data_IF_876350424499
#
_entry.id   IF_876350424499
#
_cell.length_a   1.000
_cell.length_b   1.000
_cell.length_c   1.000
_cell.angle_alpha   90.00
_cell.angle_beta   90.00
_cell.angle_gamma   90.00
#
_symmetry.space_group_name_H-M   'P 1'
#
loop_
_entity.id
_entity.type
_entity.pdbx_description
1 polymer ?
#
# COMPACT_ATOMS: atom_id res chain seq x y z
N UNK A 1 5.15 -2.91 16.85
CA UNK A 1 4.66 -3.83 15.75
C UNK A 1 3.53 -3.98 15.65
N UNK A 2 2.96 -4.31 17.08
CA UNK A 2 1.32 -4.88 17.35
C UNK A 2 0.54 -3.68 16.40
N UNK A 3 1.08 -2.70 17.42
CA UNK A 3 -0.19 -1.44 16.52
C UNK A 3 0.09 -0.80 15.04
N UNK A 4 1.13 -1.36 14.45
CA UNK A 4 1.16 -1.01 13.38
C UNK A 4 0.95 -2.20 12.43
N UNK A 5 0.61 -3.36 12.76
CA UNK A 5 -0.34 -4.42 12.15
C UNK A 5 -1.92 -4.29 12.27
N UNK A 6 -2.30 -3.67 13.37
CA UNK A 6 -3.51 -3.48 14.20
C UNK A 6 -3.87 -2.43 12.70
N UNK A 7 -3.30 -0.96 12.75
CA UNK A 7 -3.34 0.12 11.78
C UNK A 7 -3.65 -0.80 10.62
N UNK A 8 -2.91 -1.46 9.69
CA UNK A 8 -2.87 -1.79 8.89
C UNK A 8 -3.92 -3.01 8.31
N UNK A 9 -4.50 -3.77 9.24
CA UNK A 9 -5.23 -4.49 9.34
C UNK A 9 -7.00 -3.73 9.21
N UNK A 10 -6.93 -2.89 10.14
CA UNK A 10 -8.48 -1.88 10.25
C UNK A 10 -8.15 -1.19 8.61
N UNK A 11 -7.41 -0.73 8.33
CA UNK A 11 -7.54 0.36 7.08
C UNK A 11 -8.19 -1.05 5.59
N UNK A 12 -7.47 -2.07 5.89
CA UNK A 12 -7.65 -3.39 4.56
C UNK A 12 -9.06 -3.84 4.48
N UNK A 13 -9.74 -3.65 6.21
CA UNK A 13 -11.14 -4.46 6.62
C UNK A 13 -11.91 -3.47 5.44
N UNK A 14 -11.93 -2.05 5.76
CA UNK A 14 -12.84 -1.25 4.93
C UNK A 14 -12.38 -1.12 3.19
N UNK A 15 -11.65 -1.73 3.24
CA UNK A 15 -11.59 -1.59 1.57
C UNK A 15 -12.50 -2.34 0.41
N UNK A 16 -13.01 -1.99 -0.33
CA UNK A 16 -13.66 -3.03 -1.11
C UNK A 16 -12.62 -3.83 -1.84
N UNK A 17 -11.27 -3.58 -1.96
CA UNK A 17 -10.57 -4.84 -2.48
C UNK A 17 -9.98 -5.74 -1.90
N UNK A 18 -9.89 -5.34 -0.53
CA UNK A 18 -9.18 -6.14 0.32
C UNK A 18 -9.96 -6.41 1.50
N UNK A 19 -11.36 -6.18 1.94
CA UNK A 19 -12.24 -6.84 2.84
C UNK A 19 -12.37 -7.88 2.49
N UNK A 20 -12.27 -8.65 1.74
CA UNK A 20 -12.77 -10.39 1.73
C UNK A 20 -11.54 -11.33 1.85
N UNK A 21 -10.65 -10.80 2.37
CA UNK A 21 -9.55 -11.26 2.90
C UNK A 21 -9.37 -12.37 4.05
N UNK A 22 -8.84 -13.42 3.93
CA UNK A 22 -9.05 -14.47 4.49
C UNK A 22 -7.94 -14.14 5.85
N UNK A 23 -8.00 -14.58 7.19
CA UNK A 23 -6.84 -14.24 8.21
C UNK A 23 -5.78 -15.22 7.50
N UNK A 24 -5.78 -16.39 6.96
CA UNK A 24 -4.56 -16.74 6.53
C UNK A 24 -3.89 -15.76 5.01
N UNK A 25 -4.56 -15.04 4.63
CA UNK A 25 -3.98 -14.32 4.07
C UNK A 25 -2.99 -13.11 4.25
N UNK A 26 -3.32 -13.27 5.92
CA UNK A 26 -2.30 -12.04 6.55
C UNK A 26 -0.98 -12.64 6.53
N UNK A 27 -1.08 -13.67 6.76
CA UNK A 27 0.48 -14.46 6.85
C UNK A 27 1.39 -13.82 5.72
N UNK A 28 0.71 -13.91 4.29
CA UNK A 28 1.90 -13.21 3.79
C UNK A 28 1.96 -11.81 3.14
N UNK A 29 0.92 -11.38 3.19
CA UNK A 29 0.21 -9.90 2.80
C UNK A 29 0.72 -8.72 3.74
N UNK A 30 0.33 -9.29 4.60
CA UNK A 30 0.64 -8.21 6.31
C UNK A 30 1.45 -8.41 7.28
N UNK A 31 2.22 -9.50 7.26
CA UNK A 31 3.00 -9.87 8.46
C UNK A 31 4.47 -9.53 7.32
N UNK A 32 4.69 -9.65 6.56
CA UNK A 32 6.37 -9.78 6.18
C UNK A 32 6.30 -8.35 5.96
N UNK A 33 5.93 -7.52 5.11
CA UNK A 33 6.30 -6.16 5.03
C UNK A 33 6.22 -5.19 6.82
N UNK A 34 4.91 -5.38 7.56
CA UNK A 34 5.08 -5.09 9.12
C UNK A 34 6.53 -5.80 9.87
N UNK A 35 6.76 -6.98 9.42
CA UNK A 35 8.34 -7.55 10.22
C UNK A 35 9.13 -6.53 9.28
N UNK A 36 9.14 -6.42 7.96
CA UNK A 36 10.65 -5.62 7.25
C UNK A 36 10.33 -4.34 7.48
N UNK A 37 9.38 -3.24 8.10
CA UNK A 37 9.27 -1.94 8.13
C UNK A 37 9.02 -1.29 6.70
N UNK A 38 8.34 -2.42 5.87
CA UNK A 38 7.95 -1.94 4.32
C UNK A 38 6.26 -1.21 4.16
N UNK A 39 6.48 -0.56 4.73
CA UNK A 39 4.99 -0.22 5.29
C UNK A 39 4.56 1.33 5.40
N UNK A 40 3.29 1.86 5.21
CA UNK A 40 2.81 3.60 5.59
C UNK A 40 1.62 3.39 6.01
N UNK A 41 1.05 3.90 6.71
CA UNK A 41 -0.30 4.10 7.46
C UNK A 41 -0.16 5.81 7.50
N UNK A 42 -1.10 6.20 7.42
CA UNK A 42 -1.79 7.36 7.28
C UNK A 42 -2.75 7.19 8.13
N UNK A 43 -2.81 8.42 8.85
CA UNK A 43 -3.84 8.96 10.25
C UNK A 43 -4.50 10.40 10.11
N UNK A 44 -5.54 10.45 10.88
CA UNK A 44 -6.47 11.58 10.61
C UNK A 44 -6.79 11.54 11.87
N UNK A 45 -6.92 12.69 12.22
CA UNK A 45 -7.35 12.97 13.72
C UNK A 45 -9.28 13.54 13.72
N UNK A 46 -9.70 12.37 14.36
CA UNK A 46 -10.97 12.56 14.56
C UNK A 46 -11.11 14.00 15.55
N UNK A 47 -11.64 15.20 14.67
CA UNK A 47 -12.39 16.57 15.36
C UNK A 47 -13.73 16.34 15.84
N UNK A 48 -14.44 16.62 17.04
CA UNK A 48 -15.49 16.72 17.64
C UNK A 48 -15.86 15.07 18.34
N UNK A 49 -14.90 14.21 18.00
CA UNK A 49 -15.06 13.04 19.20
C UNK A 49 -14.68 13.20 20.61
N UNK A 50 -15.32 12.92 21.40
CA UNK A 50 -14.91 13.41 22.86
C UNK A 50 -14.78 11.69 23.06
N UNK A 51 -13.17 11.84 23.72
CA UNK A 51 -12.24 10.38 24.28
C UNK A 51 -13.55 9.78 25.51
N UNK A 52 -13.52 8.73 25.58
CA UNK A 52 -14.18 7.81 26.16
C UNK A 52 -13.31 7.72 27.77
N UNK A 53 -12.51 7.35 27.27
CA UNK A 53 -11.66 8.07 28.87
C UNK A 53 -10.08 9.32 28.39
N UNK A 54 -9.81 9.47 29.76
CA UNK A 54 -8.82 10.14 29.53
C UNK A 54 -7.41 9.95 28.55
N UNK A 55 -6.82 8.89 28.56
CA UNK A 55 -5.97 8.01 27.82
C UNK A 55 -6.16 8.32 26.30
N UNK A 56 -7.17 8.44 25.93
CA UNK A 56 -7.71 8.80 24.18
C UNK A 56 -7.86 9.71 23.89
N UNK A 57 -6.59 10.76 24.55
CA UNK A 57 -6.70 12.16 23.80
C UNK A 57 -6.30 12.45 23.02
N UNK A 58 -5.87 11.33 21.72
CA UNK A 58 -5.39 11.73 20.83
C UNK A 58 -6.20 10.28 19.67
N UNK A 59 -7.26 11.01 19.22
CA UNK A 59 -7.96 9.79 18.25
C UNK A 59 -7.30 9.86 16.91
N UNK A 60 -6.70 8.98 16.90
CA UNK A 60 -6.01 8.84 15.16
C UNK A 60 -6.51 7.97 14.65
N UNK A 61 -6.92 7.97 13.54
CA UNK A 61 -8.22 6.78 13.21
C UNK A 61 -6.96 6.63 11.84
N UNK A 62 -6.63 5.35 11.47
CA UNK A 62 -5.90 5.11 10.33
C UNK A 62 -6.76 5.11 9.35
N UNK A 63 -6.48 5.78 8.17
CA UNK A 63 -7.15 5.94 7.09
C UNK A 63 -6.57 5.60 5.74
N UNK A 64 -5.48 5.37 5.49
CA UNK A 64 -4.84 4.78 4.33
C UNK A 64 -3.59 4.11 4.37
N UNK A 65 -2.69 2.95 3.40
CA UNK A 65 -1.74 2.06 4.00
C UNK A 65 -1.29 1.50 2.57
N UNK A 66 0.21 1.82 2.66
CA UNK A 66 0.78 1.05 1.44
C UNK A 66 1.78 0.07 2.30
N UNK A 67 1.53 -1.19 1.86
CA UNK A 67 2.90 -2.23 2.00
C UNK A 67 3.54 -2.52 0.61
N UNK A 68 4.61 -2.64 0.66
CA UNK A 68 5.64 -2.46 -0.52
C UNK A 68 6.91 -3.88 -0.32
N UNK A 69 7.48 -4.09 -1.18
CA UNK A 69 8.64 -5.37 -1.11
C UNK A 69 9.46 -4.55 -2.22
N UNK A 70 11.04 -4.94 -1.44
CA UNK A 70 11.91 -5.19 -2.27
C UNK A 70 12.66 -6.81 -3.01
N UNK A 71 12.22 -6.54 -4.01
CA UNK A 71 12.25 -7.94 -4.63
C UNK A 71 13.46 -7.86 -5.69
N UNK A 72 13.78 -9.44 -6.05
CA UNK A 72 15.00 -9.87 -6.62
C UNK A 72 14.80 -9.50 -8.59
N UNK A 73 15.70 -9.82 -9.31
CA UNK A 73 15.12 -9.58 -10.78
C UNK A 73 14.45 -10.66 -11.18
N UNK A 74 14.57 -11.95 -10.54
CA UNK A 74 13.56 -12.93 -11.13
C UNK A 74 12.12 -12.86 -10.66
N UNK A 75 11.59 -12.32 -9.40
CA UNK A 75 10.43 -11.48 -9.02
C UNK A 75 10.20 -10.60 -9.51
N UNK A 76 10.70 -9.92 -10.00
CA UNK A 76 10.18 -8.57 -10.73
C UNK A 76 9.79 -8.93 -11.73
N UNK A 77 10.49 -9.59 -12.86
CA UNK A 77 10.24 -10.15 -13.96
C UNK A 77 8.61 -11.24 -13.93
N UNK A 78 8.21 -11.88 -12.79
CA UNK A 78 7.43 -12.77 -12.65
C UNK A 78 6.20 -11.75 -12.21
N UNK A 79 6.16 -10.48 -11.64
CA UNK A 79 4.91 -9.23 -11.03
C UNK A 79 5.11 -8.53 -12.43
N UNK A 80 6.06 -8.87 -13.69
CA UNK A 80 6.11 -7.95 -14.55
C UNK A 80 5.03 -8.57 -15.68
N UNK A 81 5.45 -9.50 -16.01
CA UNK A 81 5.07 -10.44 -16.85
C UNK A 81 3.90 -11.63 -16.79
N UNK A 82 3.81 -12.12 -15.72
CA UNK A 82 2.57 -12.63 -15.51
C UNK A 82 1.52 -11.67 -14.90
N UNK A 83 0.87 -10.90 -15.76
CA UNK A 83 -0.29 -10.57 -15.72
C UNK A 83 -1.75 -10.69 -15.03
N UNK A 84 -1.75 -11.77 -15.72
CA UNK A 84 -2.87 -12.84 -16.04
C UNK A 84 -2.98 -13.53 -14.51
N UNK A 85 -1.68 -13.56 -13.40
CA UNK A 85 -1.92 -14.47 -12.69
C UNK A 85 -2.14 -13.03 -11.35
N UNK A 86 -2.76 -13.29 -9.64
CA UNK A 86 -2.80 -12.46 -9.18
C UNK A 86 -1.69 -12.11 -8.54
N UNK A 87 -1.29 -10.82 -8.13
CA UNK A 87 -0.05 -10.58 -6.99
C UNK A 87 0.02 -11.08 -5.69
N UNK A 88 0.75 -11.61 -5.31
CA UNK A 88 1.12 -12.80 -4.55
C UNK A 88 2.37 -12.74 -4.45
N UNK A 89 2.81 -12.42 -3.18
CA UNK A 89 4.25 -12.72 -3.04
C UNK A 89 4.27 -13.98 -2.00
N UNK A 90 5.66 -14.70 -1.88
CA UNK A 90 5.38 -15.73 -0.39
C UNK A 90 5.89 -14.95 0.49
N UNK A 91 5.54 -15.27 1.76
CA UNK A 91 6.55 -14.43 2.93
C UNK A 91 7.84 -14.45 3.12
N UNK A 92 8.50 -15.22 2.03
CA UNK A 92 10.06 -15.11 1.89
C UNK A 92 10.43 -14.30 0.88
N UNK A 93 9.68 -13.38 -0.25
CA UNK A 93 9.85 -13.07 -1.46
C UNK A 93 9.83 -11.48 -0.71
N UNK A 94 9.55 -11.07 0.17
CA UNK A 94 9.32 -9.94 0.27
C UNK A 94 10.97 -8.50 0.21
N UNK A 95 11.45 -9.44 0.79
CA UNK A 95 13.17 -8.52 0.95
C UNK A 95 13.90 -9.60 0.34
N UNK A 96 14.34 -9.66 -1.10
CA UNK A 96 14.94 -11.03 -1.79
C UNK A 96 15.77 -9.65 -2.67
N UNK A 97 15.52 -8.56 -2.75
CA UNK A 97 16.51 -7.26 -3.60
C UNK A 97 16.43 -6.20 -3.88
N UNK A 98 16.44 -5.42 -4.40
CA UNK A 98 16.68 -3.73 -4.60
C UNK A 98 15.59 -3.19 -5.80
N UNK A 99 14.01 -4.04 -6.41
CA UNK A 99 13.36 -3.73 -6.76
C UNK A 99 11.88 -3.82 -6.57
N UNK A 100 11.48 -2.48 -6.02
CA UNK A 100 11.06 -2.27 -5.06
C UNK A 100 9.04 -2.29 -5.87
N UNK A 101 8.51 -3.19 -5.38
CA UNK A 101 7.08 -2.87 -6.08
C UNK A 101 6.06 -2.74 -4.77
N UNK A 102 5.20 -2.03 -4.97
CA UNK A 102 3.62 -1.49 -4.14
C UNK A 102 3.19 -2.75 -4.42
N UNK A 103 2.74 -3.46 -2.90
CA UNK A 103 1.93 -4.56 -3.37
C UNK A 103 0.52 -4.31 -3.15
N UNK A 104 0.14 -3.50 -2.02
CA UNK A 104 -1.36 -2.96 -1.66
C UNK A 104 -1.04 -1.84 -1.13
N UNK A 105 -2.35 -0.98 -1.76
CA UNK A 105 -2.52 0.37 -1.31
C UNK A 105 -3.75 0.37 -1.47
N UNK A 106 -4.50 1.17 -0.08
CA UNK A 106 -5.67 1.36 0.31
C UNK A 106 -6.26 2.41 0.93
N UNK A 107 -6.92 2.88 1.26
CA UNK A 107 -7.88 3.83 1.86
C UNK A 107 -8.55 4.47 1.30
N UNK A 108 -8.88 5.71 2.33
CA UNK A 108 -10.35 6.67 1.83
C UNK A 108 -10.03 7.77 0.74
N UNK A 109 -10.83 7.63 -0.37
CA UNK A 109 -10.94 8.27 -1.21
C UNK A 109 -10.24 9.89 -0.61
N UNK A 110 -10.96 10.52 0.08
CA UNK A 110 -10.16 11.85 0.67
C UNK A 110 -8.53 11.62 0.86
N UNK A 111 -8.37 11.08 1.64
CA UNK A 111 -6.74 10.94 2.18
C UNK A 111 -5.54 10.38 0.90
N UNK A 112 -6.20 9.76 -0.08
CA UNK A 112 -5.59 8.87 -1.19
C UNK A 112 -4.80 10.17 -1.64
N UNK A 113 -4.97 11.73 -2.34
CA UNK A 113 -3.91 11.89 -3.34
C UNK A 113 -3.04 12.61 -2.10
N UNK A 114 -3.23 13.17 -1.36
CA UNK A 114 -2.00 13.42 0.27
C UNK A 114 -1.00 12.31 0.38
N UNK A 115 -1.67 10.84 0.50
CA UNK A 115 -0.85 9.71 0.71
C UNK A 115 0.09 9.48 -0.09
N UNK A 116 -0.58 9.41 -1.44
CA UNK A 116 -0.01 9.04 -2.83
C UNK A 116 1.76 10.09 -2.82
N UNK A 117 1.03 11.28 -2.70
CA UNK A 117 2.16 12.24 -2.61
C UNK A 117 3.54 12.33 -1.35
N UNK A 118 2.88 11.34 0.07
CA UNK A 118 3.45 11.48 0.99
C UNK A 118 4.46 9.81 0.07
N UNK A 119 4.10 9.40 -0.27
CA UNK A 119 4.55 7.97 -0.75
C UNK A 119 5.89 8.57 -1.79
N UNK A 120 5.58 9.82 -2.76
CA UNK A 120 6.34 9.97 -3.26
C UNK A 120 7.91 10.40 -3.29
N UNK A 121 7.37 11.34 -2.10
CA UNK A 121 8.45 11.53 -0.94
C UNK A 121 9.15 10.57 -0.97
N UNK A 122 8.61 9.93 0.06
CA UNK A 122 9.26 8.72 0.43
C UNK A 122 9.69 7.88 -0.54
N UNK A 123 9.43 7.67 -1.72
CA UNK A 123 10.40 7.38 -2.74
C UNK A 123 11.08 7.76 -3.30
N UNK A 124 11.48 8.81 -3.84
CA UNK A 124 12.08 10.14 -4.40
C UNK A 124 13.56 9.69 -4.66
N UNK A 125 13.94 9.12 -5.87
CA UNK A 125 15.09 8.71 -6.12
C UNK A 125 14.85 7.38 -6.78
N UNK A 126 13.37 6.71 -6.37
CA UNK A 126 14.01 5.38 -6.73
C UNK A 126 12.76 4.98 -7.29
N UNK A 127 13.03 4.29 -8.21
CA UNK A 127 11.59 3.55 -8.96
C UNK A 127 10.88 2.04 -8.58
N UNK A 128 8.90 2.75 -8.23
CA UNK A 128 8.04 1.71 -7.04
C UNK A 128 7.31 1.49 -8.62
N UNK A 129 7.43 0.17 -8.60
CA UNK A 129 6.68 -0.20 -9.62
C UNK A 129 5.38 -0.88 -8.79
N UNK A 130 3.78 -0.86 -9.68
CA UNK A 130 2.60 -1.28 -9.25
C UNK A 130 2.05 -1.52 -10.37
N UNK A 131 0.78 -2.55 -10.11
CA UNK A 131 0.41 -3.03 -11.28
C UNK A 131 -1.15 -2.28 -11.15
N UNK A 132 -1.70 -2.13 -11.69
CA UNK A 132 -3.14 -0.96 -11.86
C UNK A 132 -3.79 -1.57 -13.38
N UNK A 133 -5.21 -0.84 -12.90
CA UNK A 133 -6.18 -1.53 -14.46
C UNK A 133 -5.72 -0.01 -15.02
N UNK A 134 -5.43 -0.83 -16.82
CA UNK A 134 -5.63 0.63 -17.90
C UNK A 134 -6.88 0.72 -18.31
N UNK A 135 -6.93 1.56 -19.31
CA UNK A 135 -8.30 2.18 -19.46
C UNK A 135 -8.79 0.78 -20.45
N UNK A 136 -8.50 0.30 -21.06
CA UNK A 136 -9.20 -0.71 -21.39
C UNK A 136 -9.59 -1.99 -20.35
N UNK A 137 -9.61 -1.60 -18.93
CA UNK A 137 -9.86 -2.86 -17.78
C UNK A 137 -8.22 -3.89 -17.95
N UNK A 138 -7.52 -4.10 -18.89
CA UNK A 138 -6.10 -4.67 -18.40
C UNK A 138 -5.44 -4.52 -17.80
N UNK A 139 -4.94 -5.42 -16.76
CA UNK A 139 -3.79 -5.06 -15.67
C UNK A 139 -2.83 -4.84 -16.44
N UNK A 140 -1.91 -3.65 -15.76
CA UNK A 140 -0.61 -3.23 -16.49
C UNK A 140 0.38 -2.65 -15.62
N UNK A 141 1.53 -2.73 -15.86
CA UNK A 141 2.83 -2.20 -14.43
C UNK A 141 2.64 -0.65 -14.97
N UNK A 142 3.08 0.03 -13.65
CA UNK A 142 3.08 1.52 -13.84
C UNK A 142 4.29 1.69 -12.97
N UNK A 143 5.46 3.51 -12.96
CA UNK A 143 6.01 3.33 -12.30
C UNK A 143 5.38 4.62 -11.41
N UNK A 144 5.06 4.18 -9.90
CA UNK A 144 4.77 5.55 -9.17
C UNK A 144 5.43 6.66 -9.31
N UNK A 145 6.45 6.79 -9.63
CA UNK A 145 7.22 8.52 -9.46
C UNK A 145 6.50 9.01 -11.00
N UNK A 146 6.71 8.27 -12.05
CA UNK A 146 6.41 9.28 -13.20
C UNK A 146 5.63 9.42 -13.82
N UNK A 147 4.55 8.17 -14.05
CA UNK A 147 3.09 8.14 -14.78
C UNK A 147 1.92 9.40 -13.79
N UNK A 148 2.60 8.65 -12.46
CA UNK A 148 0.98 9.83 -12.08
C UNK A 148 1.27 11.15 -12.27
N UNK A 149 2.54 11.80 -11.99
CA UNK A 149 2.90 13.40 -12.20
C UNK A 149 2.33 14.00 -13.67
N UNK A 150 2.44 12.54 -14.83
CA UNK A 150 2.07 13.29 -16.18
C UNK A 150 0.90 13.42 -16.22
N UNK A 151 -0.07 12.41 -15.47
CA UNK A 151 -1.66 12.76 -15.85
C UNK A 151 -2.48 13.95 -14.74
N UNK A 152 -1.55 14.05 -13.58
CA UNK A 152 -1.48 15.38 -12.81
C UNK A 152 -1.66 16.99 -13.94
N UNK A 153 -0.55 16.99 -14.75
CA UNK A 153 -0.11 17.71 -15.48
C UNK A 153 -0.86 17.69 -16.58
N UNK A 154 -1.55 16.71 -17.13
CA UNK A 154 -2.63 16.69 -18.84
C UNK A 154 -4.00 17.00 -18.25
N UNK A 155 -4.33 16.96 -16.97
CA UNK A 155 -5.64 17.27 -16.65
C UNK A 155 -5.78 18.85 -15.55
N UNK A 156 -4.76 19.14 -15.92
CA UNK A 156 -4.32 20.18 -15.51
C UNK A 156 -4.66 21.57 -16.64
#
# INVERSE_FOLDING_TARGET
MAQSFANVVAVLMRDPGFKNLRLADLEWLVLPPVMSGQWRVAHVKLQGAKPATASEGNTLVPVAVALWASVSPEIDKRLSENLDQPLMLRPNEWVTGDNLWLIAIAGDRRSMPAFIKELKTEFKGKQVKLRTNGPDGMVMVMTLTDNLTKREDEEG
#
